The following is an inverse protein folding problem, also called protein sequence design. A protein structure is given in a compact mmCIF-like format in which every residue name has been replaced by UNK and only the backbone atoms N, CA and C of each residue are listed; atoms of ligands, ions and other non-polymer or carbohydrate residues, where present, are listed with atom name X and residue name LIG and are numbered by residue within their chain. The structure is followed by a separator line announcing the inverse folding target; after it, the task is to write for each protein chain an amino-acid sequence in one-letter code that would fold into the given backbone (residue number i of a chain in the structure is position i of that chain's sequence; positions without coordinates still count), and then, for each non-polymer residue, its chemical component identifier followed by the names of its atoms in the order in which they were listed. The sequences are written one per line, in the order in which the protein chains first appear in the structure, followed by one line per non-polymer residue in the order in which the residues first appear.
data_IF_517369661468
#
_entry.id   IF_517369661468
#
_cell.length_a   1.000
_cell.length_b   1.000
_cell.length_c   1.000
_cell.angle_alpha   90.00
_cell.angle_beta   90.00
_cell.angle_gamma   90.00
#
_symmetry.space_group_name_H-M   'P 1'
#
loop_
_entity.id
_entity.type
_entity.pdbx_description
1 polymer ?
#
# COMPACT_ATOMS: atom_id res chain seq x y z
N UNK A 1 12.31 19.79 24.47
CA UNK A 1 11.17 19.21 24.73
C UNK A 1 10.82 18.86 23.27
N UNK A 2 10.53 17.58 23.55
CA UNK A 2 9.48 16.38 22.42
C UNK A 2 8.41 16.62 22.23
N UNK A 3 7.86 17.53 21.57
CA UNK A 3 6.43 17.85 21.35
C UNK A 3 6.27 16.63 20.33
N UNK A 4 5.47 15.78 20.66
CA UNK A 4 5.13 14.21 19.92
C UNK A 4 4.00 14.72 19.34
N UNK A 5 4.10 15.44 18.35
CA UNK A 5 3.11 15.97 17.17
C UNK A 5 2.71 15.24 16.21
N UNK A 6 2.05 14.58 16.69
CA UNK A 6 0.70 13.47 16.12
C UNK A 6 0.20 15.07 15.02
N UNK A 7 -0.06 14.29 13.77
CA UNK A 7 -0.72 15.49 12.86
C UNK A 7 -2.00 15.44 12.81
N UNK A 8 -2.44 16.24 12.67
CA UNK A 8 -4.12 17.08 13.10
C UNK A 8 -4.97 16.29 11.68
N UNK A 9 -4.65 15.69 10.70
CA UNK A 9 -4.87 14.86 10.02
C UNK A 9 -5.63 13.59 10.32
N UNK A 10 -6.83 13.37 10.26
CA UNK A 10 -6.52 11.63 10.65
C UNK A 10 -7.53 11.00 9.99
N UNK A 11 -7.05 9.38 10.35
CA UNK A 11 -7.50 8.43 8.78
C UNK A 11 -9.20 7.99 9.57
N UNK A 12 -9.16 7.84 8.02
CA UNK A 12 -11.17 7.40 8.49
C UNK A 12 -10.70 5.82 7.53
N UNK A 13 -11.92 5.74 7.07
CA UNK A 13 -12.25 4.00 6.54
C UNK A 13 -13.34 4.26 5.78
N UNK A 14 -13.40 4.45 4.16
CA UNK A 14 -14.89 4.96 3.36
C UNK A 14 -14.55 3.40 2.34
N UNK A 15 -16.06 2.71 2.14
CA UNK A 15 -16.29 1.82 1.36
C UNK A 15 -16.57 2.53 -0.17
N UNK A 16 -15.62 1.61 -1.31
CA UNK A 16 -15.68 2.18 -2.42
C UNK A 16 -15.69 1.19 -3.11
N UNK A 17 -17.41 0.83 -3.95
CA UNK A 17 -17.24 -0.26 -4.58
C UNK A 17 -17.31 -1.58 -4.24
N UNK A 18 -17.49 -1.72 -2.91
CA UNK A 18 -17.58 -2.68 -2.28
C UNK A 18 -15.86 -2.88 -1.36
N UNK A 19 -15.10 -2.11 -1.55
CA UNK A 19 -13.58 -2.46 -1.24
C UNK A 19 -13.62 -1.30 0.01
N UNK A 20 -13.32 -1.90 1.29
CA UNK A 20 -12.37 -0.89 2.70
C UNK A 20 -11.61 -0.21 2.30
N UNK A 21 -11.28 1.29 2.40
CA UNK A 21 -10.33 1.87 1.84
C UNK A 21 -10.00 2.85 3.11
N UNK A 22 -8.71 2.84 3.11
CA UNK A 22 -8.54 3.85 4.54
C UNK A 22 -7.38 4.81 4.09
N UNK A 23 -7.96 5.89 4.29
CA UNK A 23 -7.02 7.42 3.81
C UNK A 23 -7.14 8.20 5.13
N UNK A 24 -7.04 9.30 4.56
CA UNK A 24 -6.17 10.38 5.55
C UNK A 24 -6.53 12.04 4.87
N UNK A 25 -7.24 12.45 4.91
CA UNK A 25 -7.57 13.80 3.94
C UNK A 25 -7.71 15.23 5.01
N UNK A 26 -6.48 16.23 4.39
CA UNK A 26 -6.74 17.30 4.65
C UNK A 26 -8.16 18.70 4.76
N UNK A 27 -8.22 20.06 5.49
CA UNK A 27 -8.88 20.50 4.49
C UNK A 27 -8.53 21.37 2.61
N UNK A 28 -9.47 21.65 2.30
CA UNK A 28 -9.40 22.11 1.17
C UNK A 28 -8.24 23.44 0.58
N UNK A 29 -7.72 22.71 -0.93
CA UNK A 29 -6.55 24.17 -1.01
C UNK A 29 -7.01 24.12 -2.80
N UNK A 30 -6.02 25.20 -3.21
CA UNK A 30 -6.14 25.54 -4.69
C UNK A 30 -5.31 24.19 -5.34
N UNK A 31 -5.10 23.47 -4.68
CA UNK A 31 -3.90 22.37 -5.31
C UNK A 31 -3.90 21.10 -4.64
N UNK A 32 -4.71 19.85 -5.20
CA UNK A 32 -4.83 18.27 -4.93
C UNK A 32 -3.64 17.90 -5.20
N UNK A 33 -3.05 17.20 -4.11
CA UNK A 33 -1.90 15.96 -4.28
C UNK A 33 -2.71 14.48 -3.65
N UNK A 34 -2.20 13.37 -4.36
CA UNK A 34 -2.74 12.04 -3.55
C UNK A 34 -0.65 11.59 -3.13
N UNK A 35 -1.02 10.98 -2.03
CA UNK A 35 0.18 10.57 -1.31
C UNK A 35 -0.29 8.72 -1.54
N UNK A 36 0.79 8.33 -2.70
CA UNK A 36 0.71 7.12 -2.65
C UNK A 36 1.73 6.45 -1.73
N UNK A 37 1.69 5.42 -0.86
CA UNK A 37 3.03 5.19 0.03
C UNK A 37 3.97 4.79 -0.96
N UNK A 38 5.25 5.25 -0.41
CA UNK A 38 6.08 4.29 -0.83
C UNK A 38 6.26 2.88 -0.66
N UNK A 39 7.26 2.29 -1.75
CA UNK A 39 7.80 0.58 -2.15
C UNK A 39 7.38 0.06 -0.16
N UNK A 40 6.48 -0.51 -0.53
CA UNK A 40 5.86 -1.85 0.92
C UNK A 40 5.44 -1.47 2.06
N UNK A 41 5.18 0.27 1.78
CA UNK A 41 4.49 1.10 3.50
C UNK A 41 3.04 1.56 3.43
N UNK A 42 2.39 1.25 4.41
CA UNK A 42 1.54 2.19 4.49
C UNK A 42 1.38 3.47 4.54
N UNK A 43 -0.09 4.22 4.36
CA UNK A 43 -0.56 5.93 4.57
C UNK A 43 0.82 6.49 5.06
N UNK A 44 1.39 5.49 6.73
CA UNK A 44 1.34 6.23 7.83
C UNK A 44 3.33 6.80 7.51
N UNK A 45 3.66 5.81 6.65
CA UNK A 45 5.26 6.45 6.07
C UNK A 45 5.26 8.34 6.01
N UNK A 46 4.13 8.99 5.26
CA UNK A 46 4.19 9.90 5.40
C UNK A 46 3.71 10.77 6.48
N UNK A 47 3.04 10.48 7.59
CA UNK A 47 2.36 11.22 8.81
C UNK A 47 3.39 12.35 9.03
N UNK A 48 4.56 12.14 9.55
CA UNK A 48 5.55 13.67 10.07
C UNK A 48 5.55 14.27 8.79
N UNK A 49 5.19 14.40 7.70
CA UNK A 49 5.65 15.22 6.41
C UNK A 49 3.91 15.83 6.42
N UNK A 50 3.18 14.96 6.56
CA UNK A 50 1.47 16.30 6.51
C UNK A 50 1.22 17.17 6.86
N UNK A 51 1.51 17.72 8.04
CA UNK A 51 1.03 18.91 8.48
C UNK A 51 1.52 19.60 7.68
N UNK A 52 3.19 19.26 7.36
CA UNK A 52 3.87 20.84 6.75
C UNK A 52 3.44 20.48 5.10
N UNK A 53 2.84 19.36 4.31
CA UNK A 53 2.29 19.53 3.08
C UNK A 53 1.00 19.62 3.27
N UNK A 54 0.70 19.66 3.91
CA UNK A 54 -1.28 20.18 3.83
C UNK A 54 -1.12 21.89 4.19
N UNK A 55 -0.13 22.14 4.57
CA UNK A 55 -0.25 23.96 4.39
C UNK A 55 0.13 24.22 2.85
N UNK A 56 0.18 23.57 1.93
CA UNK A 56 0.63 23.93 0.38
C UNK A 56 -0.17 23.27 -0.29
N UNK A 57 -1.13 21.99 0.19
CA UNK A 57 -2.17 21.10 -0.74
C UNK A 57 -2.79 20.74 -0.33
N UNK A 58 -3.83 20.38 -0.80
CA UNK A 58 -4.98 19.67 -0.31
C UNK A 58 -4.81 17.97 -0.51
N UNK A 59 -4.15 17.52 0.64
CA UNK A 59 -3.84 16.08 0.78
C UNK A 59 -4.75 14.96 1.16
N UNK A 60 -4.82 13.60 0.04
CA UNK A 60 -5.16 12.69 0.61
C UNK A 60 -4.15 11.49 0.49
N UNK A 61 -4.29 10.71 1.55
CA UNK A 61 -3.41 9.94 1.43
C UNK A 61 -4.00 8.65 1.77
N UNK A 62 -3.76 7.55 1.06
CA UNK A 62 -4.52 5.99 1.03
C UNK A 62 -3.72 4.77 0.88
N UNK A 63 -4.21 4.05 1.88
CA UNK A 63 -3.75 2.64 1.92
C UNK A 63 -4.79 2.18 0.86
N UNK A 64 -4.37 1.12 0.08
CA UNK A 64 -4.98 0.70 -1.35
C UNK A 64 -5.17 -0.85 -0.83
N UNK A 65 -5.82 -1.61 -1.52
CA UNK A 65 -5.37 -3.22 -1.27
C UNK A 65 -4.24 -3.50 -2.11
N UNK A 66 -3.59 -4.50 -1.58
CA UNK A 66 -2.15 -4.65 -2.53
C UNK A 66 -2.06 -6.26 -2.15
N UNK A 67 -1.63 -6.53 -3.77
CA UNK A 67 -1.31 -8.45 -3.94
C UNK A 67 0.27 -7.89 -3.90
N UNK A 68 1.05 -8.88 -2.76
CA UNK A 68 2.15 -8.91 -2.64
C UNK A 68 2.55 -10.61 -3.60
N UNK A 69 3.43 -10.36 -4.54
CA UNK A 69 3.55 -11.48 -5.38
C UNK A 69 5.09 -11.21 -5.00
N UNK A 70 5.96 -12.73 -4.55
CA UNK A 70 7.37 -12.94 -4.17
C UNK A 70 7.99 -14.45 -4.43
N UNK A 71 8.71 -14.21 -5.15
CA UNK A 71 9.75 -15.64 -5.48
C UNK A 71 10.17 -16.12 -4.06
N UNK A 72 9.77 -17.48 -4.42
CA UNK A 72 10.20 -18.37 -2.76
C UNK A 72 11.35 -18.51 -3.11
N UNK A 73 12.11 -18.28 -3.83
CA UNK A 73 13.88 -18.68 -4.06
C UNK A 73 14.80 -17.17 -3.67
N UNK A 74 14.17 -16.02 -4.10
CA UNK A 74 14.18 -14.56 -3.91
C UNK A 74 15.89 -14.64 -2.95
N UNK A 75 17.18 -14.28 -3.55
CA UNK A 75 18.09 -14.07 -2.80
C UNK A 75 18.43 -12.36 -2.53
N UNK A 76 17.50 -11.55 -2.97
CA UNK A 76 17.67 -10.48 -2.25
C UNK A 76 16.48 -9.71 -1.32
N UNK A 77 15.86 -10.30 -1.43
CA UNK A 77 14.58 -9.67 -1.03
C UNK A 77 13.76 -10.83 -0.38
N UNK A 78 14.51 -11.80 0.58
CA UNK A 78 13.55 -12.82 1.28
C UNK A 78 12.57 -12.74 0.94
N UNK A 79 11.70 -14.44 0.89
CA UNK A 79 10.13 -14.25 1.11
C UNK A 79 9.82 -14.00 2.10
N UNK A 80 10.55 -13.92 3.30
CA UNK A 80 10.04 -13.82 4.84
C UNK A 80 9.25 -12.16 5.02
N UNK A 81 10.02 -11.42 4.08
CA UNK A 81 9.70 -10.25 3.70
C UNK A 81 8.34 -9.97 3.04
N UNK A 82 7.57 -10.89 2.57
CA UNK A 82 6.02 -10.64 2.04
C UNK A 82 5.37 -11.04 3.32
N UNK A 83 5.14 -12.01 4.26
CA UNK A 83 4.93 -12.58 5.36
C UNK A 83 4.57 -11.55 6.24
N UNK A 84 5.87 -10.27 6.31
CA UNK A 84 6.35 -9.48 7.58
C UNK A 84 5.17 -8.72 7.01
N UNK A 85 5.22 -7.93 5.54
CA UNK A 85 3.98 -6.75 4.90
C UNK A 85 3.14 -6.76 5.11
N UNK A 86 2.42 -8.56 4.78
CA UNK A 86 0.75 -8.65 5.00
C UNK A 86 0.41 -8.90 5.76
N UNK A 87 1.78 -8.87 7.15
CA UNK A 87 0.57 -8.80 8.78
C UNK A 87 0.97 -6.98 8.50
N UNK A 88 1.67 -5.87 8.24
CA UNK A 88 1.57 -4.38 8.36
C UNK A 88 0.44 -3.89 7.66
N UNK A 89 0.30 -4.47 6.35
CA UNK A 89 -0.75 -3.92 5.59
C UNK A 89 -2.28 -4.31 5.83
N UNK A 90 -2.91 -3.61 5.90
CA UNK A 90 -4.57 -3.15 6.55
C UNK A 90 -5.52 -4.68 6.03
N UNK A 91 -5.20 -4.51 4.23
CA UNK A 91 -6.04 -5.48 2.88
C UNK A 91 -4.96 -5.77 1.87
N UNK A 92 -4.18 -6.94 1.87
CA UNK A 92 -3.40 -7.44 1.33
C UNK A 92 -3.40 -9.06 1.06
N UNK A 93 -3.29 -9.26 -0.05
CA UNK A 93 -3.09 -11.31 -0.50
C UNK A 93 -1.24 -11.09 -0.35
N UNK A 94 -0.50 -12.05 0.01
CA UNK A 94 0.33 -12.95 -0.21
C UNK A 94 0.48 -14.19 -0.88
N UNK A 95 1.22 -14.44 -1.83
CA UNK A 95 1.64 -15.34 -2.61
C UNK A 95 3.17 -15.34 -3.09
N UNK A 96 3.63 -16.56 -2.79
CA UNK A 96 5.02 -17.22 -3.38
C UNK A 96 5.18 -17.99 -4.27
N UNK A 97 5.33 -17.48 -5.69
CA UNK A 97 5.54 -18.14 -6.64
C UNK A 97 7.39 -18.93 -6.94
N UNK A 98 7.37 -19.99 -8.09
CA UNK A 98 8.64 -20.47 -8.12
C UNK A 98 9.36 -20.16 -8.83
N UNK A 99 10.28 -18.39 -8.24
CA UNK A 99 10.79 -17.70 -9.21
C UNK A 99 12.07 -17.33 -7.97
N UNK A 100 12.75 -16.52 -8.33
CA UNK A 100 13.86 -15.50 -7.97
C UNK A 100 13.93 -14.32 -8.04
N UNK A 101 14.50 -13.22 -7.67
CA UNK A 101 13.84 -11.68 -7.21
C UNK A 101 13.51 -11.09 -8.43
N UNK A 102 13.37 -11.50 -9.71
CA UNK A 102 13.12 -11.01 -10.95
C UNK A 102 11.91 -11.90 -11.10
N UNK A 103 10.48 -11.77 -10.50
CA UNK A 103 9.43 -13.09 -10.27
C UNK A 103 8.79 -12.97 -11.17
N UNK A 104 8.37 -11.42 -11.85
CA UNK A 104 7.81 -11.57 -13.29
C UNK A 104 8.28 -11.71 -14.54
N UNK A 105 9.80 -11.73 -14.75
CA UNK A 105 10.65 -12.08 -15.56
C UNK A 105 11.39 -14.25 -15.52
N UNK A 106 11.25 -14.66 -13.91
CA UNK A 106 11.60 -15.62 -14.26
C UNK A 106 10.26 -16.86 -14.11
N UNK A 107 8.83 -16.21 -13.36
CA UNK A 107 7.84 -17.03 -14.31
C UNK A 107 6.75 -16.09 -14.48
N UNK A 108 6.74 -15.21 -15.04
CA UNK A 108 5.89 -14.65 -15.88
C UNK A 108 4.21 -15.17 -15.96
N UNK A 109 4.42 -16.29 -16.31
CA UNK A 109 3.00 -16.49 -16.76
C UNK A 109 2.34 -16.85 -14.80
N UNK A 110 3.04 -17.28 -14.16
CA UNK A 110 2.39 -17.56 -13.07
C UNK A 110 2.05 -16.19 -12.25
N UNK A 111 2.76 -15.38 -12.21
CA UNK A 111 3.23 -13.83 -11.98
C UNK A 111 1.50 -13.25 -12.94
N UNK A 112 1.57 -13.32 -13.96
CA UNK A 112 0.75 -12.51 -14.89
C UNK A 112 -0.80 -13.26 -14.33
N UNK A 113 -0.99 -14.74 -13.94
CA UNK A 113 -2.18 -15.20 -13.39
C UNK A 113 -2.82 -14.55 -12.25
N UNK A 114 -1.55 -14.27 -11.42
CA UNK A 114 -2.07 -13.27 -10.13
C UNK A 114 -2.96 -12.48 -10.55
N UNK A 115 -2.04 -11.13 -11.00
CA UNK A 115 -2.89 -10.12 -11.86
C UNK A 115 -3.65 -10.09 -11.86
N UNK A 116 -4.30 -11.24 -12.88
CA UNK A 116 -5.52 -11.29 -13.70
C UNK A 116 -6.69 -11.67 -12.37
N UNK A 117 -6.09 -12.67 -11.87
CA UNK A 117 -6.87 -12.65 -10.32
C UNK A 117 -7.07 -11.44 -9.91
N UNK A 118 -6.19 -11.06 -9.31
CA UNK A 118 -6.06 -9.59 -8.88
C UNK A 118 -7.44 -8.71 -9.23
N UNK A 119 -7.09 -8.44 -10.78
CA UNK A 119 -7.67 -7.64 -11.85
C UNK A 119 -9.36 -7.92 -11.58
N UNK A 120 -10.22 -9.68 -11.62
CA UNK A 120 -11.00 -10.03 -11.52
C UNK A 120 -12.13 -10.07 -10.16
N UNK A 121 -11.35 -9.40 -9.40
CA UNK A 121 -12.07 -9.26 -8.14
C UNK A 121 -11.21 -9.75 -7.05
N UNK A 122 -9.83 -10.26 -7.18
CA UNK A 122 -9.27 -11.01 -6.10
C UNK A 122 -8.74 -9.96 -5.35
N UNK A 123 -8.81 -8.21 -5.10
CA UNK A 123 -8.91 -7.86 -3.95
C UNK A 123 -9.94 -7.16 -3.18
N UNK A 124 -10.98 -7.97 -3.61
CA UNK A 124 -12.88 -7.80 -2.78
C UNK A 124 -12.25 -9.11 -1.28
N UNK A 125 -11.65 -9.77 -1.59
CA UNK A 125 -11.13 -10.64 -0.57
C UNK A 125 -10.57 -10.70 0.38
N UNK A 126 -9.94 -9.16 0.23
CA UNK A 126 -8.56 -8.97 1.50
C UNK A 126 -8.86 -7.92 2.55
#
# INVERSE_FOLDING_TARGET
MTTSSHSPIKTEARRIDGVSIRYAESDARDVSAILLSPWQESLFTFEQMWSRLAEHAHLVAIDLPVQIITGDHDPGVLPVNSDYLHKQLPHSKSVKINAGHFAWADAADEYTTQIIDWWSGGYERV
#
